data_IF_458698843886
#
_entry.id   IF_458698843886
#
_cell.length_a   1.000
_cell.length_b   1.000
_cell.length_c   1.000
_cell.angle_alpha   90.00
_cell.angle_beta   90.00
_cell.angle_gamma   90.00
#
_symmetry.space_group_name_H-M   'P 1'
#
loop_
_entity.id
_entity.type
_entity.pdbx_description
1 polymer ?
#
# COMPACT_ATOMS: atom_id res chain seq x y z
N UNK A 1 0.82 21.77 15.04
CA UNK A 1 0.18 20.26 14.82
C UNK A 1 0.81 19.16 15.52
N UNK A 2 0.55 19.07 16.84
CA UNK A 2 1.14 17.56 17.63
C UNK A 2 -0.18 16.98 18.23
N UNK A 3 -1.59 18.26 18.04
CA UNK A 3 -2.63 17.97 19.23
C UNK A 3 -3.40 16.96 18.92
N UNK A 4 -3.17 16.00 17.71
CA UNK A 4 -4.00 14.73 17.69
C UNK A 4 -3.84 13.45 18.14
N UNK A 5 -2.72 13.42 18.39
CA UNK A 5 -2.16 12.35 19.25
C UNK A 5 -1.72 11.83 20.58
N UNK A 6 -1.80 10.58 20.64
CA UNK A 6 -1.33 10.14 22.63
C UNK A 6 -0.02 9.99 22.68
N UNK A 7 -0.02 10.25 24.08
CA UNK A 7 1.75 10.42 24.36
C UNK A 7 2.29 8.64 24.29
N UNK A 8 1.74 7.86 24.17
CA UNK A 8 1.96 6.55 23.64
C UNK A 8 2.46 6.41 22.12
N UNK A 9 1.57 7.02 21.03
CA UNK A 9 1.14 6.86 19.72
C UNK A 9 2.96 8.05 19.12
N UNK A 10 2.97 8.94 20.06
CA UNK A 10 4.12 10.30 19.87
C UNK A 10 5.75 8.99 19.89
N UNK A 11 5.47 8.54 21.05
CA UNK A 11 6.57 7.35 21.74
C UNK A 11 6.98 6.46 20.88
N UNK A 12 5.77 5.93 19.76
CA UNK A 12 6.39 5.27 18.92
C UNK A 12 6.79 5.66 17.68
N UNK A 13 6.00 6.77 17.59
CA UNK A 13 6.14 7.69 16.18
C UNK A 13 8.18 7.87 16.19
N UNK A 14 8.35 8.44 17.06
CA UNK A 14 9.52 8.89 17.34
C UNK A 14 10.85 7.72 16.98
N UNK A 15 10.37 6.79 17.72
CA UNK A 15 11.69 5.35 17.43
C UNK A 15 11.12 4.95 16.07
N UNK A 16 10.32 4.86 15.30
CA UNK A 16 9.54 4.36 13.93
C UNK A 16 10.47 5.73 13.09
N UNK A 17 11.60 6.32 13.10
CA UNK A 17 12.28 7.60 12.70
C UNK A 17 12.91 7.43 11.15
N UNK A 18 12.39 6.10 10.54
CA UNK A 18 13.08 5.86 9.69
C UNK A 18 11.93 4.98 8.39
N UNK A 19 11.64 5.32 6.86
CA UNK A 19 11.04 4.32 6.74
C UNK A 19 10.79 3.08 6.22
N UNK A 20 12.32 2.20 6.62
CA UNK A 20 12.54 0.63 6.93
C UNK A 20 11.85 0.56 7.95
N UNK A 21 12.33 1.53 9.14
CA UNK A 21 11.43 0.74 10.46
C UNK A 21 10.15 0.77 10.79
N UNK A 22 9.80 1.72 9.91
CA UNK A 22 7.76 2.18 9.81
C UNK A 22 7.40 0.17 8.64
N UNK A 23 8.32 0.19 7.75
CA UNK A 23 7.57 -1.01 7.52
C UNK A 23 8.21 -2.09 7.86
N UNK A 24 9.24 -2.23 8.60
CA UNK A 24 9.70 -3.41 9.90
C UNK A 24 8.07 -3.57 11.02
N UNK A 25 7.68 -2.75 11.08
CA UNK A 25 6.97 -2.21 12.22
C UNK A 25 5.02 -3.13 11.52
N UNK A 26 5.20 -2.30 10.19
CA UNK A 26 4.34 -2.87 9.20
C UNK A 26 3.99 -4.67 8.90
N UNK A 27 5.49 -5.24 9.12
CA UNK A 27 5.87 -6.56 9.02
C UNK A 27 5.51 -7.36 9.87
N UNK A 28 5.44 -6.84 11.01
CA UNK A 28 5.32 -7.42 12.75
C UNK A 28 3.71 -7.68 12.68
N UNK A 29 2.72 -6.88 11.97
CA UNK A 29 1.88 -6.61 11.90
C UNK A 29 0.78 -8.41 11.39
N UNK A 30 0.04 -9.48 12.15
CA UNK A 30 -0.70 -9.87 11.05
C UNK A 30 -1.47 -9.67 10.51
N UNK A 31 -1.64 -9.82 8.86
CA UNK A 31 -2.33 -9.67 7.93
C UNK A 31 -3.92 -9.59 8.17
N UNK A 32 -4.83 -8.33 7.54
CA UNK A 32 -5.93 -8.27 8.53
C UNK A 32 -7.15 -9.07 7.47
N UNK A 33 -7.68 -10.16 7.55
CA UNK A 33 -8.53 -10.69 6.58
C UNK A 33 -9.94 -10.49 6.76
N UNK A 34 -10.40 -9.54 7.35
CA UNK A 34 -11.52 -8.77 7.43
C UNK A 34 -12.57 -9.72 7.91
N UNK A 35 -12.20 -10.55 9.12
CA UNK A 35 -13.08 -11.91 9.36
C UNK A 35 -14.20 -11.28 9.71
N UNK A 36 -14.53 -9.89 10.22
CA UNK A 36 -15.60 -9.48 11.18
C UNK A 36 -16.41 -8.54 10.40
N UNK A 37 -15.66 -8.31 8.94
CA UNK A 37 -16.33 -7.31 8.08
C UNK A 37 -15.42 -6.34 7.65
N UNK A 38 -15.91 -5.68 6.39
CA UNK A 38 -15.07 -5.17 5.84
C UNK A 38 -14.64 -3.83 6.69
N UNK A 39 -12.99 -3.55 6.55
CA UNK A 39 -12.68 -2.28 7.22
C UNK A 39 -11.75 -1.27 6.48
N UNK A 40 -11.65 0.08 7.01
CA UNK A 40 -10.43 0.54 6.45
C UNK A 40 -10.23 1.45 7.84
N UNK A 41 -9.34 0.93 8.52
CA UNK A 41 -8.85 1.48 9.81
C UNK A 41 -7.86 2.48 9.98
N UNK A 42 -7.67 3.79 10.51
CA UNK A 42 -7.31 4.72 11.00
C UNK A 42 -5.89 4.27 11.57
N UNK A 43 -4.79 4.93 11.73
CA UNK A 43 -3.70 4.49 11.89
C UNK A 43 -3.56 4.60 13.12
N UNK A 44 -4.59 4.92 13.86
CA UNK A 44 -4.64 4.96 15.87
C UNK A 44 -5.11 3.65 15.50
N UNK A 45 -6.76 3.02 15.12
CA UNK A 45 -6.83 2.01 14.99
C UNK A 45 -6.34 0.59 14.74
N UNK A 46 -5.27 0.78 13.36
CA UNK A 46 -4.36 -0.18 13.05
C UNK A 46 -3.47 -0.74 14.82
N UNK A 47 -3.29 0.41 15.35
CA UNK A 47 -1.91 0.60 16.60
C UNK A 47 -2.81 -0.62 17.81
N UNK A 48 -4.47 0.10 17.81
CA UNK A 48 -4.96 -0.71 18.61
C UNK A 48 -4.97 -2.18 18.72
N UNK A 49 -6.26 -3.06 17.56
CA UNK A 49 -6.24 -3.58 16.57
C UNK A 49 -5.54 -4.75 16.21
N UNK A 50 -3.80 -3.84 16.47
CA UNK A 50 -2.88 -4.38 15.49
C UNK A 50 -2.65 -5.37 14.89
N UNK A 51 -3.03 -5.07 13.58
CA UNK A 51 -3.68 -5.93 12.47
C UNK A 51 -3.35 -4.79 11.04
N UNK A 52 -3.55 -5.34 10.12
CA UNK A 52 -3.49 -4.04 8.93
C UNK A 52 -3.53 -5.67 7.60
N UNK A 53 -4.12 -4.80 6.62
CA UNK A 53 -4.37 -5.20 4.98
C UNK A 53 -3.40 -3.56 4.19
N UNK A 54 -3.69 -4.00 3.26
CA UNK A 54 -2.45 -2.93 2.64
C UNK A 54 -3.07 -1.08 2.59
N UNK A 55 -4.26 -1.17 2.20
CA UNK A 55 -4.94 0.21 2.33
C UNK A 55 -4.48 0.62 4.07
N UNK A 56 -5.17 0.03 4.95
CA UNK A 56 -4.92 0.32 6.63
C UNK A 56 -3.30 0.61 6.78
N UNK A 57 -2.58 -0.27 6.29
CA UNK A 57 -1.07 -0.40 6.23
C UNK A 57 -0.45 0.56 5.07
N UNK A 58 -0.44 1.44 4.47
CA UNK A 58 -0.42 2.42 3.20
C UNK A 58 -0.63 3.70 4.51
N UNK A 59 -2.17 3.95 4.98
CA UNK A 59 -2.67 5.23 6.00
C UNK A 59 -1.44 5.30 6.98
N UNK A 60 -1.37 3.74 7.98
CA UNK A 60 -0.56 3.99 8.79
C UNK A 60 0.79 4.31 8.35
N UNK A 61 1.74 4.13 7.37
CA UNK A 61 3.09 4.46 6.92
C UNK A 61 2.91 5.84 6.78
N UNK A 62 2.31 6.43 6.01
CA UNK A 62 1.53 7.82 5.58
C UNK A 62 1.59 8.80 6.38
N UNK A 63 0.75 8.00 7.88
CA UNK A 63 0.58 8.89 9.27
C UNK A 63 2.40 9.33 9.71
N UNK A 64 3.04 8.26 9.49
CA UNK A 64 4.40 8.82 10.63
C UNK A 64 5.37 9.04 9.48
N UNK A 65 5.30 8.62 8.56
CA UNK A 65 5.98 9.70 7.33
C UNK A 65 5.68 11.14 7.07
N UNK A 66 4.52 11.59 7.77
CA UNK A 66 4.01 12.82 7.75
C UNK A 66 4.31 13.45 9.24
N UNK A 67 4.54 12.36 10.30
CA UNK A 67 4.92 12.81 11.13
C UNK A 67 6.48 13.51 11.68
N UNK A 68 7.17 12.75 10.26
CA UNK A 68 8.59 12.95 10.04
C UNK A 68 9.03 14.13 8.90
N UNK A 69 7.52 14.67 8.78
CA UNK A 69 7.79 16.04 7.97
C UNK A 69 7.81 15.93 6.10
N UNK A 70 7.64 14.40 5.98
CA UNK A 70 7.01 14.11 4.45
C UNK A 70 5.61 14.63 4.02
N UNK A 71 5.21 14.28 2.58
CA UNK A 71 4.24 14.53 2.47
C UNK A 71 3.08 13.13 2.75
N UNK A 72 2.15 12.95 3.36
CA UNK A 72 1.23 11.46 4.00
C UNK A 72 0.48 11.13 2.28
N UNK A 73 1.80 10.45 1.39
CA UNK A 73 1.23 10.11 0.18
C UNK A 73 0.90 8.83 0.01
N UNK A 74 -0.13 8.33 -0.94
CA UNK A 74 -1.06 7.35 -1.19
C UNK A 74 -0.72 6.67 -2.52
N UNK A 75 -0.38 6.00 -2.97
CA UNK A 75 -0.75 5.23 -4.48
C UNK A 75 -1.54 3.85 -4.84
N UNK A 76 -2.40 3.96 -5.26
CA UNK A 76 -3.06 2.84 -5.77
C UNK A 76 -2.63 2.22 -6.92
N UNK A 77 -2.77 0.90 -6.86
CA UNK A 77 -2.05 0.09 -8.03
C UNK A 77 -3.76 -1.15 -8.51
N UNK A 78 -3.77 -0.63 -9.33
CA UNK A 78 -4.69 -1.41 -10.53
C UNK A 78 -4.63 -2.59 -10.91
N UNK A 79 -5.16 -3.86 -10.66
CA UNK A 79 -5.18 -5.05 -11.61
C UNK A 79 -6.16 -5.22 -12.40
N UNK A 80 -6.24 -6.49 -12.90
CA UNK A 80 -7.19 -6.64 -14.05
C UNK A 80 -8.39 -7.47 -13.22
N UNK A 81 -9.36 -6.44 -13.41
CA UNK A 81 -11.15 -6.69 -13.62
C UNK A 81 -11.10 -8.78 -14.29
N UNK A 82 -10.43 -8.43 -15.36
CA UNK A 82 -10.70 -10.14 -16.13
C UNK A 82 -9.88 -10.42 -17.02
N UNK A 83 -9.53 -11.63 -16.37
CA UNK A 83 -9.71 -12.01 -15.16
C UNK A 83 -9.34 -11.59 -13.61
N UNK A 84 -9.98 -11.27 -12.38
CA UNK A 84 -9.66 -10.68 -11.30
C UNK A 84 -8.57 -11.19 -10.57
N UNK A 85 -8.27 -10.06 -10.09
CA UNK A 85 -7.24 -9.75 -9.18
C UNK A 85 -7.12 -8.74 -8.30
N UNK A 86 -6.11 -8.52 -7.31
CA UNK A 86 -6.53 -7.69 -6.63
C UNK A 86 -6.15 -6.40 -6.52
N UNK A 87 -6.35 -5.46 -5.97
CA UNK A 87 -5.51 -3.59 -6.57
C UNK A 87 -4.80 -3.77 -5.28
N UNK A 88 -4.00 -2.97 -4.88
CA UNK A 88 -3.17 -2.69 -3.93
C UNK A 88 -3.04 -0.83 -3.58
N UNK A 89 -2.63 -0.75 -2.08
CA UNK A 89 -2.22 0.63 -2.06
C UNK A 89 -1.07 0.99 -1.26
N UNK A 90 -0.37 1.54 -1.38
CA UNK A 90 1.25 1.55 -0.93
C UNK A 90 0.79 3.38 -0.29
N UNK A 91 2.17 3.32 0.75
CA UNK A 91 2.49 5.00 1.36
C UNK A 91 3.71 4.90 0.37
N UNK A 92 3.85 5.97 -0.03
CA UNK A 92 5.06 6.77 -0.64
C UNK A 92 5.70 7.57 0.01
N UNK A 93 7.10 8.03 -0.16
CA UNK A 93 8.10 9.21 -0.12
C UNK A 93 8.76 9.76 -0.91
N UNK A 94 9.27 10.95 -1.09
CA UNK A 94 9.95 11.53 -1.98
C UNK A 94 11.40 11.80 -0.71
N UNK A 95 12.49 11.25 -1.28
CA UNK A 95 14.26 11.59 -0.40
C UNK A 95 14.96 11.79 -1.62
N UNK A 96 15.47 12.97 -1.46
CA UNK A 96 16.91 13.48 -2.87
C UNK A 96 16.47 13.56 -4.10
N UNK A 97 14.58 13.55 -4.70
CA UNK A 97 14.47 13.49 -5.58
C UNK A 97 13.95 12.00 -5.91
N UNK A 98 14.08 10.77 -5.12
CA UNK A 98 13.96 9.61 -5.66
C UNK A 98 12.34 8.82 -4.65
N UNK A 99 11.94 8.23 -5.55
CA UNK A 99 10.67 7.88 -4.62
C UNK A 99 10.92 6.02 -4.45
N UNK A 100 10.27 6.15 -2.90
CA UNK A 100 10.33 4.45 -2.07
C UNK A 100 9.02 4.46 -1.83
N UNK A 101 8.78 2.90 -1.35
CA UNK A 101 7.29 2.95 -0.79
C UNK A 101 7.39 1.78 0.24
N UNK A 102 6.66 2.01 1.30
CA UNK A 102 5.69 1.10 2.40
C UNK A 102 4.64 0.32 2.34
N UNK A 103 4.41 -0.74 2.14
CA UNK A 103 3.66 -1.69 2.03
C UNK A 103 3.26 -3.03 3.01
N UNK A 104 2.28 -3.11 3.03
CA UNK A 104 1.34 -4.19 3.66
C UNK A 104 0.97 -5.31 2.37
N UNK A 105 1.14 -6.28 3.00
CA UNK A 105 0.77 -7.58 2.17
C UNK A 105 1.04 -8.78 2.71
N UNK A 106 0.27 -9.92 2.78
CA UNK A 106 0.12 -11.37 2.77
C UNK A 106 1.74 -12.08 2.21
N UNK A 107 2.04 -11.93 0.86
CA UNK A 107 2.24 -12.86 0.12
C UNK A 107 4.09 -12.34 -0.07
N UNK A 108 5.00 -13.06 -0.82
CA UNK A 108 6.33 -12.29 -0.49
C UNK A 108 6.52 -11.48 -1.70
N UNK A 109 5.81 -10.86 -2.38
CA UNK A 109 6.05 -9.83 -3.27
C UNK A 109 4.81 -8.60 -2.43
N UNK A 110 5.03 -7.49 -3.85
CA UNK A 110 4.08 -6.09 -3.46
C UNK A 110 4.92 -5.64 -2.00
N UNK A 111 6.08 -5.71 -1.84
CA UNK A 111 6.13 -5.24 -0.17
C UNK A 111 7.23 -4.08 -0.41
N UNK A 112 7.92 -3.62 0.50
CA UNK A 112 8.99 -2.38 0.44
C UNK A 112 9.43 -1.55 -0.76
N UNK A 113 10.02 -0.85 -1.13
CA UNK A 113 10.35 -0.31 -1.57
C UNK A 113 11.43 1.05 -1.62
N UNK A 114 13.02 0.39 -1.64
CA UNK A 114 14.13 1.90 -1.77
C UNK A 114 13.41 2.87 -2.63
N UNK A 115 14.24 3.88 -1.77
CA UNK A 115 13.71 5.30 -2.58
C UNK A 115 14.75 5.80 -3.80
N UNK A 116 14.75 5.03 -4.62
CA UNK A 116 15.74 4.87 -6.34
C UNK A 116 14.96 5.17 -7.30
N UNK A 117 13.75 5.37 -7.17
CA UNK A 117 13.01 6.10 -8.02
C UNK A 117 12.64 6.64 -8.72
N UNK A 118 13.41 7.57 -9.78
CA UNK A 118 12.93 9.02 -10.40
C UNK A 118 11.78 9.41 -10.52
N UNK A 119 10.74 8.54 -10.81
CA UNK A 119 9.05 8.93 -11.55
C UNK A 119 8.39 7.76 -10.77
N UNK A 120 7.17 7.96 -10.29
CA UNK A 120 5.74 7.40 -10.19
C UNK A 120 5.90 5.82 -11.03
N UNK A 121 6.01 6.19 -11.81
CA UNK A 121 5.84 5.23 -13.25
C UNK A 121 6.80 3.97 -12.96
N UNK A 122 8.19 4.37 -12.65
CA UNK A 122 9.43 3.98 -12.29
C UNK A 122 9.01 2.85 -10.97
N UNK A 123 8.43 3.40 -9.96
CA UNK A 123 8.30 2.85 -8.67
C UNK A 123 7.19 1.75 -9.22
N UNK A 124 6.44 2.10 -9.85
CA UNK A 124 4.95 0.83 -10.27
C UNK A 124 5.72 0.20 -10.90
N UNK A 125 6.38 0.18 -11.92
CA UNK A 125 7.02 -1.24 -12.58
C UNK A 125 7.94 -1.77 -11.85
N UNK A 126 8.49 -1.43 -10.32
CA UNK A 126 9.08 -2.12 -10.19
C UNK A 126 8.39 -3.21 -8.75
N UNK A 127 7.02 -2.94 -9.08
CA UNK A 127 5.94 -4.17 -8.91
C UNK A 127 5.37 -5.26 -10.00
N UNK A 128 5.48 -4.49 -11.11
CA UNK A 128 4.85 -5.06 -12.52
C UNK A 128 4.55 -6.89 -13.07
N UNK A 129 6.14 -7.09 -12.83
CA UNK A 129 6.17 -8.70 -12.47
C UNK A 129 6.11 -9.16 -11.60
N UNK A 130 5.66 -8.94 -10.16
CA UNK A 130 5.29 -9.55 -9.19
C UNK A 130 3.68 -9.91 -9.11
N UNK A 131 2.88 -8.68 -10.12
CA UNK A 131 1.81 -8.89 -10.46
C UNK A 131 1.21 -10.14 -11.15
N UNK A 132 0.76 -11.42 -10.51
CA UNK A 132 0.22 -12.54 -11.51
C UNK A 132 -0.38 -13.44 -10.76
N UNK A 133 -2.02 -13.96 -11.55
CA UNK A 133 -2.45 -15.34 -10.66
C UNK A 133 -1.62 -16.65 -10.89
N UNK A 134 -1.31 -17.07 -9.37
CA UNK A 134 -0.91 -18.30 -9.11
C UNK A 134 -1.59 -19.47 -9.81
N UNK A 135 -2.69 -19.05 -10.20
CA UNK A 135 -3.19 -20.56 -11.15
C UNK A 135 -3.10 -19.84 -12.10
N UNK A 136 -2.74 -19.24 -13.23
CA UNK A 136 -2.69 -19.54 -14.67
C UNK A 136 -1.29 -18.64 -15.06
N UNK A 137 -0.16 -18.06 -14.01
CA UNK A 137 0.65 -17.23 -14.46
C UNK A 137 0.46 -16.06 -15.27
N UNK A 138 -0.99 -15.36 -15.20
CA UNK A 138 -1.00 -14.32 -16.30
C UNK A 138 -0.97 -12.60 -15.39
N UNK A 139 -0.11 -12.58 -15.96
CA UNK A 139 -0.10 -10.93 -15.28
C UNK A 139 -0.75 -10.33 -15.18
N UNK A 140 -0.97 -9.14 -14.41
CA UNK A 140 -2.39 -8.58 -14.21
C UNK A 140 -2.25 -7.41 -14.04
N UNK A 141 -1.25 -6.44 -13.31
CA UNK A 141 -0.69 -5.19 -12.80
C UNK A 141 -1.94 -4.19 -14.60
N UNK A 142 -2.48 -3.45 -14.19
CA UNK A 142 -2.75 -1.95 -15.47
C UNK A 142 -3.18 -0.72 -15.09
N UNK A 143 -3.27 -0.54 -14.17
CA UNK A 143 -2.93 1.10 -13.99
C UNK A 143 -2.64 1.39 -12.81
N UNK A 144 -2.10 2.42 -12.65
CA UNK A 144 -1.73 3.35 -11.09
C UNK A 144 -2.44 4.75 -11.00
N UNK A 145 -2.37 4.91 -10.00
CA UNK A 145 -3.23 6.50 -9.66
C UNK A 145 -2.40 7.61 -9.88
N UNK A 146 -2.25 9.29 -10.11
CA UNK A 146 -1.96 10.27 -9.62
C UNK A 146 -1.11 9.73 -7.65
N UNK A 147 -0.08 10.04 -7.50
CA UNK A 147 0.21 10.37 -5.86
C UNK A 147 -0.74 11.05 -5.60
N UNK A 148 -1.82 10.61 -3.97
CA UNK A 148 -2.69 11.22 -3.26
C UNK A 148 -2.08 11.81 -1.97
N UNK A 149 -2.43 12.91 -1.74
CA UNK A 149 -1.88 13.41 -0.59
C UNK A 149 -3.37 13.06 0.57
N UNK A 150 -2.87 12.12 1.74
CA UNK A 150 -4.07 12.38 2.75
C UNK A 150 -4.52 13.50 3.49
N UNK A 151 -4.16 14.71 3.16
CA UNK A 151 -4.50 16.22 3.51
C UNK A 151 -5.52 16.53 3.51
N UNK A 152 -6.38 15.84 2.47
CA UNK A 152 -7.78 16.41 2.21
C UNK A 152 -8.71 15.54 2.78
N UNK A 153 -8.27 14.82 3.95
CA UNK A 153 -9.15 13.85 4.80
C UNK A 153 -8.96 14.79 6.16
N UNK A 154 -8.32 15.66 6.36
CA UNK A 154 -7.65 15.96 7.61
C UNK A 154 -9.04 16.91 8.53
N UNK A 155 -9.83 17.00 7.49
CA UNK A 155 -11.95 17.30 8.30
C UNK A 155 -12.62 16.13 8.82
N UNK A 156 -12.13 14.63 8.46
CA UNK A 156 -12.51 13.67 9.02
C UNK A 156 -11.23 12.77 10.37
N UNK A 157 -10.11 13.09 10.73
CA UNK A 157 -9.26 13.24 11.22
C UNK A 157 -8.75 11.96 11.22
N UNK A 158 -8.60 11.60 9.92
CA UNK A 158 -8.09 10.05 9.38
C UNK A 158 -6.78 9.57 10.00
N UNK A 159 -6.09 10.72 10.99
CA UNK A 159 -5.17 9.59 11.59
C UNK A 159 -5.52 9.00 12.68
N UNK A 160 -6.50 9.22 13.35
CA UNK A 160 -6.93 9.28 14.91
C UNK A 160 -8.26 9.17 14.92
N UNK A 161 -9.19 8.68 13.61
CA UNK A 161 -10.44 8.73 13.88
C UNK A 161 -11.14 6.84 14.21
N UNK A 162 -11.49 7.15 14.82
CA UNK A 162 -12.27 5.60 15.36
C UNK A 162 -13.19 4.58 14.91
N UNK A 163 -13.54 5.27 13.36
CA UNK A 163 -14.60 5.27 12.68
C UNK A 163 -13.73 4.93 11.21
N UNK A 164 -14.44 3.70 10.66
CA UNK A 164 -13.78 3.41 9.36
C UNK A 164 -13.78 4.08 8.04
N UNK A 165 -12.25 4.52 7.15
CA UNK A 165 -12.38 5.79 6.59
C UNK A 165 -12.20 5.08 5.12
N UNK A 166 -13.82 4.84 5.17
CA UNK A 166 -14.17 4.28 3.80
C UNK A 166 -14.56 4.98 2.99
N UNK A 167 -14.28 6.53 2.65
CA UNK A 167 -14.46 7.77 2.00
C UNK A 167 -12.95 8.03 1.06
N UNK A 168 -11.81 7.46 2.47
CA UNK A 168 -10.97 7.40 1.24
C UNK A 168 -10.31 6.38 0.06
N UNK A 169 -10.92 4.92 -0.01
CA UNK A 169 -11.16 4.34 -0.83
C UNK A 169 -11.83 4.77 -2.21
N UNK A 170 -13.12 5.33 -1.43
CA UNK A 170 -14.31 5.61 -2.62
C UNK A 170 -13.41 6.91 -3.10
N UNK A 171 -12.88 7.78 -2.64
CA UNK A 171 -12.14 8.91 -3.51
C UNK A 171 -10.95 8.53 -4.27
N UNK A 172 -9.94 7.55 -3.61
CA UNK A 172 -8.79 7.17 -4.44
C UNK A 172 -9.29 6.43 -5.26
N UNK A 173 -10.34 5.52 -5.53
CA UNK A 173 -11.19 4.87 -6.85
C UNK A 173 -11.69 5.76 -8.03
N UNK A 174 -11.49 7.01 -7.79
CA UNK A 174 -12.67 8.55 -8.53
C UNK A 174 -10.73 9.13 -9.04
N UNK A 175 -9.92 8.89 -8.22
CA UNK A 175 -8.28 9.70 -8.98
C UNK A 175 -8.26 9.56 -9.94
N UNK A 176 -6.88 9.83 -11.11
CA UNK A 176 -7.18 9.53 -12.43
C UNK A 176 -6.10 8.74 -12.13
N UNK A 177 -6.21 7.48 -13.33
CA UNK A 177 -5.36 6.35 -12.99
C UNK A 177 -4.97 6.19 -14.66
N UNK A 178 -3.89 6.09 -14.41
CA UNK A 178 -2.85 5.67 -15.78
C UNK A 178 -2.36 4.15 -16.57
N UNK A 179 -2.61 4.24 -17.58
CA UNK A 179 -2.91 2.72 -17.80
C UNK A 179 -1.22 2.21 -18.17
N UNK A 180 -0.41 1.49 -17.66
CA UNK A 180 0.67 0.86 -17.51
C UNK A 180 1.00 0.48 -19.16
N UNK A 181 0.02 -0.62 -19.84
CA UNK A 181 -0.05 -1.23 -21.34
C UNK A 181 -1.17 -0.70 -21.70
N UNK A 182 -1.05 -0.85 -23.76
CA UNK A 182 -1.87 -1.12 -24.37
C UNK A 182 -2.58 -2.17 -24.36
N UNK A 183 -3.86 -2.31 -25.01
CA UNK A 183 -4.29 -3.81 -25.62
C UNK A 183 -3.52 -4.73 -25.90
N UNK A 184 -2.64 -4.37 -26.90
CA UNK A 184 -1.74 -5.39 -27.64
C UNK A 184 -0.57 -5.84 -27.01
N UNK A 185 0.03 -4.69 -25.95
CA UNK A 185 0.77 -5.64 -25.12
C UNK A 185 0.66 -6.30 -24.16
N UNK A 186 -1.01 -5.97 -23.73
CA UNK A 186 -1.68 -7.16 -22.93
C UNK A 186 -1.77 -8.62 -23.00
N UNK A 187 -2.11 -8.85 -24.87
CA UNK A 187 -2.44 -10.06 -25.12
C UNK A 187 -1.00 -10.65 -25.85
N UNK A 188 0.19 -10.01 -25.54
CA UNK A 188 1.56 -10.34 -25.80
C UNK A 188 2.28 -10.59 -24.76
N UNK A 189 1.75 -10.59 -23.75
CA UNK A 189 2.37 -11.00 -21.68
C UNK A 189 2.53 -12.31 -21.90
N UNK A 190 4.11 -12.77 -22.08
CA UNK A 190 4.23 -13.77 -21.09
C UNK A 190 3.85 -14.32 -19.87
N UNK A 191 3.47 -15.68 -19.65
CA UNK A 191 3.01 -16.27 -18.25
C UNK A 191 4.38 -16.17 -16.87
N UNK A 192 4.01 -15.42 -16.12
CA UNK A 192 5.12 -15.40 -14.99
C UNK A 192 5.74 -17.40 -15.10
N UNK A 193 7.09 -17.52 -14.74
CA UNK A 193 7.98 -18.58 -14.60
C UNK A 193 7.19 -19.39 -13.85
N UNK A 194 7.24 -20.89 -13.98
CA UNK A 194 6.42 -21.79 -12.59
C UNK A 194 7.02 -21.41 -11.60
N UNK A 195 8.76 -21.61 -11.51
CA UNK A 195 9.41 -21.28 -10.34
C UNK A 195 8.67 -19.76 -9.21
N UNK A 196 8.55 -19.11 -10.32
CA UNK A 196 7.52 -17.46 -9.63
C UNK A 196 6.40 -17.80 -8.92
N UNK A 197 5.75 -18.52 -10.03
CA UNK A 197 4.27 -19.08 -9.01
C UNK A 197 4.51 -19.84 -7.98
N UNK A 198 4.92 -21.12 -8.06
CA UNK A 198 5.46 -21.58 -6.53
C UNK A 198 6.06 -21.07 -5.36
N UNK A 199 6.68 -19.69 -5.85
CA UNK A 199 6.71 -18.70 -4.90
C UNK A 199 5.85 -17.91 -4.14
N UNK A 200 4.97 -17.59 -5.19
CA UNK A 200 3.34 -16.72 -4.95
C UNK A 200 2.43 -17.34 -4.35
N UNK A 201 2.56 -18.63 -4.20
CA UNK A 201 1.49 -19.50 -3.18
C UNK A 201 2.15 -19.48 -1.97
N UNK A 202 3.23 -19.05 -1.39
CA UNK A 202 3.54 -18.64 -0.12
C UNK A 202 2.88 -17.80 0.58
N UNK A 203 2.44 -18.22 1.62
CA UNK A 203 1.94 -16.61 2.11
C UNK A 203 2.46 -16.76 3.89
N UNK A 204 2.57 -15.15 4.36
CA UNK A 204 3.10 -14.98 5.62
C UNK A 204 2.10 -15.65 6.97
N UNK A 205 0.52 -15.36 6.43
CA UNK A 205 -0.29 -15.25 7.51
C UNK A 205 -1.19 -16.39 7.09
N UNK A 206 -1.86 -17.54 7.48
CA UNK A 206 -3.15 -18.38 6.65
C UNK A 206 -4.23 -17.72 7.28
N UNK A 207 -5.23 -17.56 6.71
CA UNK A 207 -6.30 -17.17 6.84
C UNK A 207 -7.40 -17.54 7.68
#
# INVERSE_FOLDING_TARGET
>A
MLESYTKEEVRLFKKLNTPAKIQDFLNKLPFNFEKKGETCMSPRMVLEKKTAHCMEGALFGAAILEYHGHQPLILDLRSAKKPFDFDHVVAIWNEDGFYGAISKTNHGVLRYREPVYKSIRELVMSYFHEYFLNSTGLKTLREYSDPFDLNHFNKINWRTSEKDLFEIPKYLDKTTHHQILTKKQIKNLRKADKIEIEVGKIEEYKK
#
